data_IF_049015881459
#
_entry.id   IF_049015881459
#
_cell.length_a   1.000
_cell.length_b   1.000
_cell.length_c   1.000
_cell.angle_alpha   90.00
_cell.angle_beta   90.00
_cell.angle_gamma   90.00
#
_symmetry.space_group_name_H-M   'P 1'
#
loop_
_entity.id
_entity.type
_entity.pdbx_description
1 polymer ?
2 non-polymer ?
3 water ?
#
# COMPACT_ATOMS: atom_id res chain seq x y z
N UNK A 2 -2.02 8.36 -20.93
CA UNK A 2 -1.44 9.65 -20.45
C UNK A 2 -2.51 10.67 -20.09
N UNK A 3 -3.73 10.44 -20.58
CA UNK A 3 -4.83 11.35 -20.31
C UNK A 3 -5.26 11.24 -18.85
N UNK A 4 -6.29 12.01 -18.49
CA UNK A 4 -6.77 12.00 -17.11
C UNK A 4 -7.31 10.62 -16.74
N UNK A 5 -8.02 9.98 -17.67
CA UNK A 5 -8.60 8.67 -17.37
C UNK A 5 -7.52 7.62 -17.09
N UNK A 6 -6.43 7.66 -17.86
CA UNK A 6 -5.35 6.70 -17.62
C UNK A 6 -4.75 6.88 -16.23
N UNK A 7 -4.51 8.14 -15.83
CA UNK A 7 -3.96 8.39 -14.50
C UNK A 7 -4.94 7.96 -13.41
N UNK A 8 -6.22 8.22 -13.62
CA UNK A 8 -7.22 7.79 -12.63
C UNK A 8 -7.21 6.27 -12.49
N UNK A 9 -7.18 5.56 -13.61
CA UNK A 9 -7.15 4.10 -13.56
C UNK A 9 -5.90 3.62 -12.84
N UNK A 10 -4.75 4.20 -13.16
CA UNK A 10 -3.51 3.76 -12.53
C UNK A 10 -3.54 3.97 -11.02
N UNK A 11 -3.89 5.18 -10.59
CA UNK A 11 -3.86 5.50 -9.16
C UNK A 11 -5.06 4.96 -8.41
N UNK A 12 -6.06 4.40 -9.10
CA UNK A 12 -7.12 3.68 -8.43
C UNK A 12 -6.82 2.19 -8.30
N UNK A 13 -6.17 1.60 -9.31
CA UNK A 13 -5.80 0.20 -9.22
C UNK A 13 -4.61 -0.01 -8.31
N UNK A 14 -3.72 0.98 -8.19
CA UNK A 14 -2.56 0.84 -7.33
C UNK A 14 -2.91 0.99 -5.85
N UNK A 15 -4.06 1.57 -5.53
CA UNK A 15 -4.37 1.88 -4.14
C UNK A 15 -4.45 0.62 -3.29
N UNK A 16 -5.11 -0.41 -3.79
CA UNK A 16 -5.27 -1.67 -3.05
C UNK A 16 -4.94 -2.82 -4.01
N UNK A 17 -3.99 -3.67 -3.62
CA UNK A 17 -3.61 -4.84 -4.39
C UNK A 17 -3.89 -6.13 -3.65
N UNK A 18 -3.38 -6.27 -2.42
CA UNK A 18 -3.62 -7.45 -1.60
C UNK A 18 -4.23 -7.12 -0.25
N UNK A 19 -4.11 -5.88 0.23
CA UNK A 19 -4.69 -5.51 1.51
C UNK A 19 -6.19 -5.62 1.52
N UNK A 20 -6.83 -5.74 0.34
CA UNK A 20 -8.27 -5.93 0.30
C UNK A 20 -8.69 -7.20 1.04
N UNK A 21 -7.85 -8.23 1.01
CA UNK A 21 -8.19 -9.48 1.68
C UNK A 21 -8.03 -9.39 3.20
N UNK A 22 -7.04 -8.64 3.68
CA UNK A 22 -6.75 -8.54 5.10
C UNK A 22 -7.55 -7.45 5.80
N UNK A 23 -8.32 -6.65 5.06
CA UNK A 23 -9.14 -5.63 5.71
C UNK A 23 -10.16 -6.22 6.68
N UNK A 24 -10.91 -7.28 6.32
CA UNK A 24 -11.82 -7.87 7.31
C UNK A 24 -11.10 -8.36 8.55
N UNK A 25 -9.85 -8.81 8.42
CA UNK A 25 -9.08 -9.18 9.61
C UNK A 25 -8.89 -7.98 10.52
N UNK A 26 -8.59 -6.81 9.94
CA UNK A 26 -8.46 -5.60 10.75
C UNK A 26 -9.80 -5.21 11.37
N UNK A 27 -10.89 -5.36 10.62
CA UNK A 27 -12.21 -5.08 11.18
C UNK A 27 -12.51 -6.01 12.35
N UNK A 28 -12.04 -7.25 12.30
CA UNK A 28 -12.22 -8.17 13.41
C UNK A 28 -11.62 -7.63 14.70
N UNK A 29 -10.62 -6.74 14.59
CA UNK A 29 -10.00 -6.14 15.76
C UNK A 29 -10.62 -4.79 16.11
N UNK A 30 -10.94 -3.96 15.11
CA UNK A 30 -11.50 -2.65 15.39
C UNK A 30 -13.00 -2.72 15.68
N UNK A 31 -13.78 -3.17 14.70
CA UNK A 31 -15.21 -3.23 14.79
C UNK A 31 -15.83 -2.58 13.57
N UNK A 32 -17.11 -2.25 13.66
CA UNK A 32 -17.82 -1.64 12.55
C UNK A 32 -17.58 -0.13 12.52
N UNK A 33 -18.02 0.56 13.57
CA UNK A 33 -17.90 2.02 13.60
C UNK A 33 -16.45 2.45 13.53
N UNK A 34 -15.59 1.86 14.38
CA UNK A 34 -14.18 2.23 14.39
C UNK A 34 -13.53 1.94 13.04
N UNK A 35 -13.82 0.79 12.46
CA UNK A 35 -13.23 0.45 11.18
C UNK A 35 -13.63 1.43 10.09
N UNK A 36 -14.93 1.75 10.01
CA UNK A 36 -15.40 2.67 8.97
C UNK A 36 -14.79 4.05 9.18
N UNK A 37 -14.78 4.53 10.42
CA UNK A 37 -14.23 5.85 10.68
C UNK A 37 -12.75 5.91 10.33
N UNK A 38 -11.99 4.87 10.70
CA UNK A 38 -10.56 4.86 10.37
C UNK A 38 -10.35 4.80 8.87
N UNK A 39 -11.16 4.01 8.16
CA UNK A 39 -11.02 3.94 6.70
C UNK A 39 -11.26 5.30 6.07
N UNK A 40 -12.33 5.98 6.48
CA UNK A 40 -12.62 7.29 5.90
C UNK A 40 -11.53 8.29 6.22
N UNK A 41 -11.08 8.32 7.49
CA UNK A 41 -10.07 9.29 7.90
C UNK A 41 -8.76 9.06 7.17
N UNK A 42 -8.34 7.80 7.03
CA UNK A 42 -7.08 7.52 6.36
C UNK A 42 -7.19 7.68 4.85
N UNK A 43 -8.38 7.49 4.28
CA UNK A 43 -8.56 7.84 2.88
C UNK A 43 -8.41 9.33 2.65
N UNK A 44 -9.00 10.14 3.53
CA UNK A 44 -8.82 11.59 3.44
C UNK A 44 -7.34 11.96 3.60
N UNK A 45 -6.65 11.33 4.56
CA UNK A 45 -5.24 11.62 4.75
C UNK A 45 -4.42 11.23 3.52
N UNK A 46 -4.72 10.07 2.93
CA UNK A 46 -4.01 9.66 1.74
C UNK A 46 -4.24 10.62 0.57
N UNK A 47 -5.48 11.08 0.40
CA UNK A 47 -5.74 12.06 -0.64
C UNK A 47 -4.98 13.36 -0.38
N UNK A 48 -4.95 13.81 0.87
CA UNK A 48 -4.23 15.04 1.19
C UNK A 48 -2.74 14.89 0.91
N UNK A 49 -2.15 13.75 1.29
CA UNK A 49 -0.73 13.56 1.04
C UNK A 49 -0.45 13.41 -0.45
N UNK A 50 -1.36 12.81 -1.21
CA UNK A 50 -1.20 12.76 -2.66
C UNK A 50 -1.21 14.17 -3.24
N UNK A 51 -2.10 15.03 -2.74
CA UNK A 51 -2.09 16.42 -3.19
C UNK A 51 -0.78 17.11 -2.84
N UNK A 52 -0.26 16.85 -1.63
CA UNK A 52 1.01 17.47 -1.23
C UNK A 52 2.14 17.03 -2.16
N UNK A 53 2.21 15.73 -2.46
CA UNK A 53 3.23 15.23 -3.37
C UNK A 53 3.04 15.83 -4.75
N UNK A 54 1.79 16.00 -5.18
CA UNK A 54 1.53 16.58 -6.50
C UNK A 54 2.02 18.01 -6.58
N UNK A 55 1.74 18.82 -5.55
CA UNK A 55 2.19 20.21 -5.58
C UNK A 55 3.70 20.28 -5.51
N UNK A 56 4.33 19.42 -4.69
CA UNK A 56 5.79 19.40 -4.63
C UNK A 56 6.39 19.05 -5.98
N UNK A 57 5.85 18.02 -6.64
CA UNK A 57 6.37 17.61 -7.93
C UNK A 57 6.16 18.69 -8.97
N UNK A 58 5.00 19.35 -8.96
CA UNK A 58 4.75 20.42 -9.92
C UNK A 58 5.74 21.56 -9.71
N UNK A 59 5.98 21.94 -8.46
CA UNK A 59 6.94 23.00 -8.18
C UNK A 59 8.32 22.62 -8.67
N UNK A 60 8.75 21.38 -8.38
CA UNK A 60 10.07 20.95 -8.80
C UNK A 60 10.20 20.94 -10.31
N UNK A 61 9.19 20.42 -11.01
CA UNK A 61 9.24 20.38 -12.47
C UNK A 61 9.26 21.77 -13.07
N UNK A 62 8.47 22.69 -12.53
CA UNK A 62 8.47 24.06 -13.03
C UNK A 62 9.82 24.72 -12.81
N UNK A 63 10.42 24.53 -11.63
CA UNK A 63 11.73 25.12 -11.37
C UNK A 63 12.78 24.54 -12.29
N UNK A 64 12.73 23.22 -12.53
CA UNK A 64 13.69 22.60 -13.45
C UNK A 64 13.50 23.14 -14.87
N UNK A 65 12.25 23.30 -15.31
CA UNK A 65 11.99 23.79 -16.65
C UNK A 65 12.42 25.24 -16.81
N UNK A 66 12.33 26.04 -15.75
CA UNK A 66 12.72 27.44 -15.85
C UNK A 66 14.14 27.59 -16.35
N UNK A 67 15.03 26.67 -15.96
CA UNK A 67 16.41 26.68 -16.41
C UNK A 67 16.73 25.41 -17.20
N UNK A 73 14.30 12.16 -22.79
CA UNK A 73 13.69 12.48 -21.51
C UNK A 73 14.08 11.46 -20.46
N UNK A 74 13.60 11.66 -19.22
CA UNK A 74 13.90 10.77 -18.11
C UNK A 74 12.62 10.60 -17.29
N UNK A 75 12.74 9.91 -16.17
CA UNK A 75 11.64 9.69 -15.24
C UNK A 75 11.96 10.36 -13.93
N UNK A 76 11.05 11.21 -13.47
CA UNK A 76 11.23 11.95 -12.22
C UNK A 76 10.76 11.07 -11.06
N UNK A 77 11.63 10.89 -10.08
CA UNK A 77 11.34 10.07 -8.91
C UNK A 77 11.25 10.96 -7.68
N UNK A 78 10.71 10.38 -6.60
CA UNK A 78 10.43 11.16 -5.40
C UNK A 78 11.71 11.73 -4.80
N UNK A 79 12.78 10.93 -4.74
CA UNK A 79 14.02 11.43 -4.16
C UNK A 79 14.61 12.55 -5.00
N UNK A 80 14.45 12.47 -6.33
CA UNK A 80 14.91 13.56 -7.18
C UNK A 80 14.14 14.84 -6.88
N UNK A 81 12.83 14.74 -6.67
CA UNK A 81 12.02 15.91 -6.32
C UNK A 81 12.49 16.49 -5.00
N UNK A 82 12.75 15.63 -4.02
CA UNK A 82 13.22 16.12 -2.73
C UNK A 82 14.57 16.81 -2.87
N UNK A 83 15.46 16.26 -3.69
CA UNK A 83 16.74 16.92 -3.93
C UNK A 83 16.53 18.29 -4.57
N UNK A 84 15.65 18.37 -5.56
CA UNK A 84 15.43 19.63 -6.24
C UNK A 84 14.85 20.69 -5.33
N UNK A 85 13.94 20.29 -4.43
CA UNK A 85 13.24 21.24 -3.58
C UNK A 85 13.93 21.50 -2.25
N UNK A 86 14.93 20.70 -1.88
CA UNK A 86 15.58 20.83 -0.58
C UNK A 86 17.03 20.39 -0.73
N UNK A 87 17.69 20.14 0.41
CA UNK A 87 19.08 19.74 0.42
C UNK A 87 19.26 18.26 0.09
N UNK A 88 20.53 17.84 0.10
CA UNK A 88 20.86 16.47 -0.26
C UNK A 88 20.50 15.49 0.86
N UNK A 89 20.53 15.94 2.11
CA UNK A 89 20.15 15.05 3.21
C UNK A 89 18.68 14.63 3.08
N UNK A 90 17.83 15.56 2.64
CA UNK A 90 16.44 15.20 2.37
C UNK A 90 16.36 14.13 1.28
N UNK A 91 17.18 14.26 0.23
CA UNK A 91 17.19 13.25 -0.81
C UNK A 91 17.60 11.90 -0.26
N UNK A 92 18.64 11.87 0.57
CA UNK A 92 19.10 10.61 1.14
C UNK A 92 18.01 9.97 2.00
N UNK A 93 17.37 10.77 2.86
CA UNK A 93 16.32 10.25 3.72
C UNK A 93 15.17 9.70 2.89
N UNK A 94 14.70 10.47 1.91
CA UNK A 94 13.60 10.03 1.10
C UNK A 94 13.92 8.77 0.31
N UNK A 95 15.13 8.72 -0.27
CA UNK A 95 15.52 7.56 -1.04
C UNK A 95 15.59 6.31 -0.16
N UNK A 96 16.21 6.44 1.01
CA UNK A 96 16.32 5.29 1.90
C UNK A 96 14.95 4.79 2.31
N UNK A 97 14.08 5.69 2.76
CA UNK A 97 12.77 5.28 3.24
C UNK A 97 11.94 4.70 2.11
N UNK A 98 11.96 5.33 0.93
CA UNK A 98 11.18 4.82 -0.19
C UNK A 98 11.66 3.45 -0.63
N UNK A 99 12.98 3.26 -0.70
CA UNK A 99 13.51 1.96 -1.11
C UNK A 99 13.15 0.88 -0.11
N UNK A 100 13.31 1.16 1.19
CA UNK A 100 12.96 0.16 2.20
C UNK A 100 11.47 -0.17 2.14
N UNK A 101 10.63 0.85 2.01
CA UNK A 101 9.19 0.61 1.94
C UNK A 101 8.83 -0.21 0.71
N UNK A 102 9.45 0.08 -0.43
CA UNK A 102 9.16 -0.68 -1.64
C UNK A 102 9.63 -2.13 -1.50
N UNK A 103 10.80 -2.35 -0.88
CA UNK A 103 11.28 -3.70 -0.67
C UNK A 103 10.30 -4.49 0.20
N UNK A 104 9.86 -3.89 1.31
CA UNK A 104 8.94 -4.60 2.18
C UNK A 104 7.57 -4.76 1.54
N UNK A 105 7.15 -3.81 0.71
CA UNK A 105 5.91 -3.98 -0.02
C UNK A 105 5.97 -5.12 -1.01
N UNK A 106 7.09 -5.26 -1.71
CA UNK A 106 7.28 -6.40 -2.61
C UNK A 106 7.24 -7.71 -1.83
N UNK A 107 7.88 -7.73 -0.66
CA UNK A 107 7.80 -8.92 0.19
C UNK A 107 6.35 -9.22 0.54
N UNK A 108 5.58 -8.19 0.88
CA UNK A 108 4.18 -8.39 1.27
C UNK A 108 3.38 -8.94 0.10
N UNK A 109 3.60 -8.40 -1.10
CA UNK A 109 2.89 -8.89 -2.27
C UNK A 109 3.26 -10.32 -2.62
N UNK A 110 4.51 -10.73 -2.44
CA UNK A 110 4.89 -12.12 -2.62
C UNK A 110 4.24 -13.04 -1.59
N UNK A 111 4.20 -12.61 -0.32
CA UNK A 111 3.53 -13.39 0.71
C UNK A 111 2.06 -13.55 0.39
N UNK A 112 1.41 -12.47 -0.06
CA UNK A 112 0.01 -12.52 -0.43
C UNK A 112 -0.21 -13.47 -1.60
N UNK A 113 0.69 -13.45 -2.59
CA UNK A 113 0.57 -14.36 -3.71
C UNK A 113 0.64 -15.80 -3.25
N UNK A 114 1.59 -16.11 -2.38
CA UNK A 114 1.70 -17.48 -1.86
C UNK A 114 0.42 -17.88 -1.12
N UNK A 115 -0.06 -16.98 -0.25
CA UNK A 115 -1.25 -17.30 0.53
C UNK A 115 -2.46 -17.53 -0.37
N UNK A 116 -2.63 -16.69 -1.40
CA UNK A 116 -3.77 -16.84 -2.29
C UNK A 116 -3.68 -18.13 -3.09
N UNK A 117 -2.49 -18.42 -3.64
CA UNK A 117 -2.35 -19.63 -4.45
C UNK A 117 -2.57 -20.87 -3.59
N UNK A 118 -2.26 -20.78 -2.30
CA UNK A 118 -2.46 -21.95 -1.43
C UNK A 118 -3.92 -22.38 -1.40
N UNK A 119 -4.86 -21.45 -1.60
CA UNK A 119 -6.27 -21.75 -1.39
C UNK A 119 -6.95 -22.39 -2.60
N UNK A 120 -6.28 -22.46 -3.75
CA UNK A 120 -6.83 -23.18 -4.90
C UNK A 120 -6.14 -24.52 -5.11
N UNK A 121 -4.98 -24.76 -4.48
CA UNK A 121 -4.28 -26.04 -4.55
C UNK A 121 -3.69 -26.27 -3.16
N UNK A 122 -4.43 -26.99 -2.31
CA UNK A 122 -4.05 -27.20 -0.93
C UNK A 122 -3.07 -28.35 -0.73
N UNK A 123 -2.72 -29.06 -1.80
CA UNK A 123 -1.75 -30.16 -1.66
C UNK A 123 -0.41 -29.65 -1.17
N UNK A 124 0.04 -28.51 -1.69
CA UNK A 124 1.32 -27.92 -1.33
C UNK A 124 1.12 -26.87 -0.25
N UNK A 125 1.92 -26.95 0.81
CA UNK A 125 1.87 -25.96 1.87
C UNK A 125 2.24 -24.58 1.33
N UNK A 126 2.00 -23.56 2.16
CA UNK A 126 2.25 -22.19 1.73
C UNK A 126 3.73 -21.90 1.53
N UNK A 127 4.62 -22.64 2.19
CA UNK A 127 6.04 -22.36 2.04
C UNK A 127 6.57 -22.84 0.69
N UNK A 128 6.13 -24.00 0.23
CA UNK A 128 6.51 -24.45 -1.11
C UNK A 128 5.93 -23.52 -2.16
N UNK A 129 4.72 -23.02 -1.94
CA UNK A 129 4.14 -22.04 -2.85
C UNK A 129 4.96 -20.76 -2.86
N UNK A 130 5.46 -20.35 -1.68
CA UNK A 130 6.34 -19.18 -1.63
C UNK A 130 7.62 -19.44 -2.42
N UNK A 131 8.20 -20.65 -2.28
CA UNK A 131 9.37 -21.01 -3.08
C UNK A 131 9.08 -20.85 -4.57
N UNK A 132 8.00 -21.47 -5.04
CA UNK A 132 7.74 -21.50 -6.47
C UNK A 132 7.41 -20.11 -6.98
N UNK A 133 6.67 -19.32 -6.20
CA UNK A 133 6.33 -17.98 -6.64
C UNK A 133 7.52 -17.05 -6.61
N UNK A 134 8.43 -17.21 -5.65
CA UNK A 134 9.67 -16.45 -5.69
C UNK A 134 10.49 -16.80 -6.92
N UNK A 135 10.58 -18.09 -7.24
CA UNK A 135 11.29 -18.48 -8.45
C UNK A 135 10.65 -17.87 -9.69
N UNK A 136 9.32 -17.88 -9.76
CA UNK A 136 8.62 -17.33 -10.91
C UNK A 136 8.82 -15.82 -11.02
N UNK A 137 8.68 -15.10 -9.90
CA UNK A 137 8.82 -13.65 -9.89
C UNK A 137 10.26 -13.20 -10.01
N UNK A 138 11.22 -14.11 -9.86
CA UNK A 138 12.59 -13.76 -10.19
C UNK A 138 12.74 -13.37 -11.66
N UNK A 139 11.83 -13.82 -12.52
CA UNK A 139 11.84 -13.43 -13.92
C UNK A 139 11.52 -11.95 -14.12
N UNK A 140 11.01 -11.28 -13.09
CA UNK A 140 10.75 -9.85 -13.19
C UNK A 140 12.02 -9.05 -13.46
N UNK A 141 13.19 -9.60 -13.13
CA UNK A 141 14.43 -8.89 -13.41
C UNK A 141 14.63 -8.73 -14.91
N UNK A 142 14.12 -9.66 -15.71
CA UNK A 142 14.33 -9.60 -17.15
C UNK A 142 13.64 -8.38 -17.76
N UNK A 143 12.44 -8.04 -17.28
CA UNK A 143 11.71 -6.93 -17.88
C UNK A 143 12.51 -5.65 -17.71
N UNK A 144 12.64 -4.81 -18.74
CA UNK A 144 13.44 -3.58 -18.57
C UNK A 144 12.87 -2.63 -17.53
N UNK A 145 11.58 -2.32 -17.63
CA UNK A 145 10.95 -1.42 -16.68
C UNK A 145 9.44 -1.64 -16.74
N UNK A 146 8.85 -2.04 -15.62
CA UNK A 146 7.40 -2.24 -15.58
C UNK A 146 6.65 -0.93 -15.73
N UNK A 147 7.31 0.20 -15.53
CA UNK A 147 6.70 1.49 -15.83
C UNK A 147 6.52 1.62 -17.34
N UNK A 148 5.62 2.53 -17.72
CA UNK A 148 5.25 2.77 -19.12
C UNK A 148 4.40 1.64 -19.66
N UNK A 149 4.24 0.57 -18.87
CA UNK A 149 3.30 -0.51 -19.17
C UNK A 149 2.04 -0.41 -18.31
N UNK A 150 1.85 0.70 -17.60
CA UNK A 150 0.70 0.88 -16.74
C UNK A 150 -0.58 1.15 -17.54
N UNK A 151 -0.51 1.19 -18.86
CA UNK A 151 -1.72 1.37 -19.66
C UNK A 151 -2.71 0.26 -19.36
N UNK A 152 -2.23 -0.93 -19.05
CA UNK A 152 -3.09 -2.05 -18.65
C UNK A 152 -3.34 -2.03 -17.15
N UNK A 153 -3.79 -0.88 -16.63
CA UNK A 153 -4.19 -0.76 -15.24
C UNK A 153 -5.70 -0.88 -15.05
N UNK A 154 -6.48 -0.61 -16.10
CA UNK A 154 -7.91 -0.88 -16.03
C UNK A 154 -8.17 -2.36 -15.77
N UNK A 155 -7.31 -3.23 -16.28
CA UNK A 155 -7.44 -4.66 -15.99
C UNK A 155 -7.35 -4.91 -14.48
N UNK A 156 -6.29 -4.41 -13.86
CA UNK A 156 -6.13 -4.61 -12.42
C UNK A 156 -7.25 -3.98 -11.62
N UNK A 157 -7.73 -2.82 -12.06
CA UNK A 157 -8.87 -2.19 -11.39
C UNK A 157 -10.10 -3.10 -11.48
N UNK A 158 -10.31 -3.71 -12.65
CA UNK A 158 -11.42 -4.64 -12.80
C UNK A 158 -11.27 -5.83 -11.87
N UNK A 159 -10.06 -6.38 -11.76
CA UNK A 159 -9.85 -7.49 -10.84
C UNK A 159 -10.17 -7.08 -9.41
N UNK A 160 -9.68 -5.90 -8.99
CA UNK A 160 -9.91 -5.46 -7.62
C UNK A 160 -11.39 -5.27 -7.34
N UNK A 161 -12.11 -4.59 -8.24
CA UNK A 161 -13.54 -4.35 -8.01
C UNK A 161 -14.32 -5.65 -8.03
N UNK A 162 -13.98 -6.58 -8.94
CA UNK A 162 -14.67 -7.86 -8.96
C UNK A 162 -14.43 -8.62 -7.67
N UNK A 163 -13.19 -8.63 -7.17
CA UNK A 163 -12.90 -9.33 -5.93
C UNK A 163 -13.67 -8.72 -4.76
N UNK A 164 -13.70 -7.39 -4.69
CA UNK A 164 -14.41 -6.73 -3.60
C UNK A 164 -15.90 -7.06 -3.64
N UNK A 165 -16.52 -6.97 -4.82
CA UNK A 165 -17.95 -7.23 -4.92
C UNK A 165 -18.25 -8.70 -4.68
N UNK A 166 -17.37 -9.60 -5.12
CA UNK A 166 -17.55 -11.01 -4.83
C UNK A 166 -17.49 -11.27 -3.33
N UNK A 167 -16.54 -10.64 -2.64
CA UNK A 167 -16.46 -10.79 -1.19
C UNK A 167 -17.76 -10.31 -0.54
N UNK A 168 -18.25 -9.14 -0.95
CA UNK A 168 -19.47 -8.61 -0.37
C UNK A 168 -20.64 -9.57 -0.60
N UNK A 169 -20.82 -10.03 -1.84
CA UNK A 169 -21.97 -10.85 -2.18
C UNK A 169 -21.89 -12.20 -1.47
N UNK A 170 -20.71 -12.83 -1.48
CA UNK A 170 -20.56 -14.12 -0.82
C UNK A 170 -20.80 -13.99 0.68
N UNK A 171 -20.28 -12.93 1.30
CA UNK A 171 -20.51 -12.75 2.73
C UNK A 171 -21.98 -12.54 3.03
N UNK A 172 -22.68 -11.73 2.22
CA UNK A 172 -24.09 -11.51 2.46
C UNK A 172 -24.89 -12.81 2.28
N UNK A 173 -24.57 -13.58 1.24
CA UNK A 173 -25.28 -14.83 1.01
C UNK A 173 -25.03 -15.83 2.14
N UNK A 174 -23.79 -15.92 2.61
CA UNK A 174 -23.46 -16.90 3.64
C UNK A 174 -24.21 -16.63 4.93
N UNK A 175 -24.48 -15.36 5.25
CA UNK A 175 -25.18 -15.05 6.47
C UNK A 175 -24.29 -15.25 7.69
N UNK A 176 -24.95 -15.45 8.83
CA UNK A 176 -24.27 -15.62 10.12
C UNK A 176 -24.68 -16.94 10.75
N UNK A 177 -23.72 -17.59 11.40
CA UNK A 177 -23.99 -18.81 12.15
C UNK A 177 -24.37 -18.46 13.58
N UNK A 178 -24.93 -19.45 14.28
CA UNK A 178 -25.33 -19.25 15.67
C UNK A 178 -24.15 -18.96 16.58
N UNK A 179 -22.95 -19.38 16.19
CA UNK A 179 -21.75 -19.19 17.00
C UNK A 179 -21.04 -17.87 16.71
N UNK A 180 -21.53 -17.08 15.75
CA UNK A 180 -20.87 -15.83 15.40
C UNK A 180 -20.98 -14.87 16.58
N UNK A 181 -19.85 -14.27 16.95
CA UNK A 181 -19.78 -13.34 18.07
C UNK A 181 -18.87 -12.19 17.70
N UNK A 182 -19.42 -10.98 17.64
CA UNK A 182 -18.65 -9.77 17.34
C UNK A 182 -18.09 -9.24 18.65
N UNK A 183 -16.92 -9.73 19.03
CA UNK A 183 -16.31 -9.33 20.30
C UNK A 183 -16.01 -7.84 20.31
N UNK A 184 -15.51 -7.31 19.19
CA UNK A 184 -15.20 -5.90 19.10
C UNK A 184 -13.78 -5.60 19.55
N UNK A 185 -13.54 -4.39 20.05
CA UNK A 185 -12.19 -4.02 20.49
C UNK A 185 -11.80 -4.69 21.79
N UNK A 186 -11.34 -5.95 21.71
CA UNK A 186 -11.02 -6.70 22.91
C UNK A 186 -9.86 -6.07 23.67
N UNK A 187 -8.81 -5.64 22.96
CA UNK A 187 -7.63 -5.10 23.61
C UNK A 187 -7.02 -4.02 22.73
N UNK A 188 -6.19 -3.19 23.36
CA UNK A 188 -5.59 -2.06 22.65
C UNK A 188 -4.63 -2.54 21.55
N UNK A 189 -3.91 -3.63 21.79
CA UNK A 189 -2.91 -4.08 20.82
C UNK A 189 -3.58 -4.38 19.49
N UNK A 190 -4.65 -5.18 19.51
CA UNK A 190 -5.34 -5.54 18.28
C UNK A 190 -5.97 -4.31 17.63
N UNK A 191 -6.52 -3.41 18.43
CA UNK A 191 -7.11 -2.19 17.88
C UNK A 191 -6.08 -1.38 17.12
N UNK A 192 -4.89 -1.20 17.71
CA UNK A 192 -3.87 -0.41 17.04
C UNK A 192 -3.28 -1.15 15.85
N UNK A 193 -3.20 -2.48 15.90
CA UNK A 193 -2.77 -3.22 14.73
C UNK A 193 -3.74 -3.03 13.57
N UNK A 194 -5.04 -3.08 13.85
CA UNK A 194 -6.02 -2.82 12.80
C UNK A 194 -5.95 -1.40 12.27
N UNK A 195 -5.75 -0.43 13.18
CA UNK A 195 -5.60 0.95 12.74
C UNK A 195 -4.39 1.11 11.83
N UNK A 196 -3.28 0.46 12.18
CA UNK A 196 -2.09 0.53 11.34
C UNK A 196 -2.33 -0.15 9.99
N UNK A 197 -3.06 -1.26 9.98
CA UNK A 197 -3.37 -1.91 8.70
C UNK A 197 -4.20 -0.99 7.82
N UNK A 198 -5.20 -0.31 8.39
CA UNK A 198 -6.01 0.61 7.61
C UNK A 198 -5.15 1.78 7.13
N UNK A 199 -4.20 2.22 7.95
CA UNK A 199 -3.26 3.25 7.52
C UNK A 199 -2.47 2.77 6.30
N UNK A 200 -1.99 1.53 6.34
CA UNK A 200 -1.23 0.99 5.21
C UNK A 200 -2.10 0.91 3.97
N UNK A 201 -3.39 0.60 4.14
CA UNK A 201 -4.26 0.40 2.98
C UNK A 201 -4.29 1.62 2.07
N UNK A 202 -4.06 2.80 2.61
CA UNK A 202 -4.17 4.05 1.85
C UNK A 202 -2.86 4.81 1.89
N UNK A 203 -2.70 5.74 0.95
CA UNK A 203 -1.55 6.62 0.93
C UNK A 203 -0.96 6.86 -0.45
N UNK A 204 -1.08 5.89 -1.34
CA UNK A 204 -0.48 5.95 -2.65
C UNK A 204 0.81 5.16 -2.79
N UNK A 205 1.46 4.84 -1.67
CA UNK A 205 2.60 3.92 -1.65
C UNK A 205 3.84 4.49 -2.33
N UNK A 206 4.07 5.80 -2.19
CA UNK A 206 5.28 6.46 -2.62
C UNK A 206 5.58 6.29 -4.11
N UNK A 207 4.60 5.83 -4.89
CA UNK A 207 4.75 5.75 -6.34
C UNK A 207 3.79 6.70 -7.04
N UNK A 208 3.21 7.64 -6.31
CA UNK A 208 2.30 8.61 -6.92
C UNK A 208 3.01 9.44 -7.98
N UNK A 209 4.25 9.86 -7.69
CA UNK A 209 5.00 10.68 -8.63
C UNK A 209 5.23 9.91 -9.93
N UNK A 210 5.47 8.59 -9.83
CA UNK A 210 5.74 7.81 -11.02
C UNK A 210 4.55 7.83 -11.97
N UNK A 211 3.34 7.64 -11.44
CA UNK A 211 2.14 7.70 -12.28
C UNK A 211 1.92 9.12 -12.77
N UNK A 212 2.11 10.12 -11.90
CA UNK A 212 1.83 11.50 -12.24
C UNK A 212 2.76 12.00 -13.34
N UNK A 213 3.95 11.42 -13.47
CA UNK A 213 4.87 11.85 -14.52
C UNK A 213 4.28 11.62 -15.90
N UNK A 214 3.58 10.50 -16.09
CA UNK A 214 3.06 10.15 -17.40
C UNK A 214 2.05 11.19 -17.89
N UNK A 215 1.36 11.86 -16.98
CA UNK A 215 0.30 12.79 -17.37
C UNK A 215 0.86 13.94 -18.20
N UNK A 216 0.09 14.37 -19.19
CA UNK A 216 0.48 15.55 -19.96
C UNK A 216 0.49 16.79 -19.09
N UNK A 217 -0.53 16.95 -18.23
CA UNK A 217 -0.67 18.10 -17.34
C UNK A 217 -0.83 17.59 -15.92
N UNK A 218 0.27 17.37 -15.19
CA UNK A 218 0.16 16.84 -13.83
C UNK A 218 -0.48 17.79 -12.84
N UNK A 219 -0.81 19.03 -13.24
CA UNK A 219 -1.38 20.00 -12.33
C UNK A 219 -2.79 19.64 -11.87
N UNK A 220 -3.43 18.66 -12.50
CA UNK A 220 -4.79 18.27 -12.16
C UNK A 220 -4.86 16.90 -11.50
N UNK A 221 -3.78 16.48 -10.83
CA UNK A 221 -3.75 15.18 -10.18
C UNK A 221 -4.57 15.14 -8.89
N UNK A 222 -4.85 16.30 -8.29
CA UNK A 222 -5.55 16.32 -7.01
C UNK A 222 -6.93 15.70 -7.13
N UNK A 223 -7.74 16.18 -8.08
CA UNK A 223 -9.09 15.66 -8.24
C UNK A 223 -9.07 14.21 -8.70
N UNK A 224 -8.13 13.86 -9.57
CA UNK A 224 -8.03 12.49 -10.05
C UNK A 224 -7.77 11.54 -8.88
N UNK A 225 -6.83 11.90 -8.01
CA UNK A 225 -6.55 11.04 -6.86
C UNK A 225 -7.71 11.02 -5.89
N UNK A 226 -8.40 12.15 -5.72
CA UNK A 226 -9.55 12.17 -4.83
C UNK A 226 -10.63 11.21 -5.33
N UNK A 227 -10.92 11.24 -6.63
CA UNK A 227 -11.90 10.32 -7.18
C UNK A 227 -11.43 8.87 -7.07
N UNK A 228 -10.14 8.63 -7.33
CA UNK A 228 -9.63 7.26 -7.22
C UNK A 228 -9.77 6.74 -5.80
N UNK A 229 -9.45 7.57 -4.80
CA UNK A 229 -9.54 7.11 -3.42
C UNK A 229 -10.98 6.98 -2.96
N UNK A 230 -11.89 7.82 -3.45
CA UNK A 230 -13.30 7.66 -3.08
C UNK A 230 -13.86 6.37 -3.68
N UNK A 231 -13.46 6.06 -4.91
CA UNK A 231 -13.87 4.78 -5.50
C UNK A 231 -13.26 3.61 -4.73
N UNK A 232 -12.00 3.72 -4.34
CA UNK A 232 -11.35 2.66 -3.57
C UNK A 232 -12.06 2.47 -2.25
N UNK A 233 -12.49 3.56 -1.62
CA UNK A 233 -13.28 3.45 -0.39
C UNK A 233 -14.62 2.78 -0.65
N UNK A 234 -15.28 3.15 -1.76
CA UNK A 234 -16.55 2.52 -2.10
C UNK A 234 -16.37 1.02 -2.32
N UNK A 235 -15.18 0.60 -2.75
CA UNK A 235 -14.91 -0.82 -2.88
C UNK A 235 -14.59 -1.46 -1.53
N UNK A 236 -13.75 -0.81 -0.73
CA UNK A 236 -13.23 -1.42 0.49
C UNK A 236 -14.31 -1.51 1.56
N UNK A 237 -15.06 -0.43 1.78
CA UNK A 237 -16.04 -0.42 2.86
C UNK A 237 -17.05 -1.55 2.75
N UNK A 238 -17.70 -1.78 1.60
CA UNK A 238 -18.72 -2.84 1.56
C UNK A 238 -18.14 -4.23 1.77
N UNK A 239 -17.02 -4.55 1.12
CA UNK A 239 -16.46 -5.90 1.24
C UNK A 239 -16.08 -6.20 2.68
N UNK A 240 -15.27 -5.33 3.30
CA UNK A 240 -14.84 -5.56 4.66
C UNK A 240 -16.04 -5.55 5.62
N UNK A 241 -16.96 -4.61 5.43
CA UNK A 241 -18.12 -4.52 6.30
C UNK A 241 -18.93 -5.80 6.25
N UNK A 242 -19.23 -6.28 5.04
CA UNK A 242 -20.01 -7.50 4.90
C UNK A 242 -19.28 -8.70 5.50
N UNK A 243 -17.99 -8.84 5.21
CA UNK A 243 -17.24 -9.99 5.72
C UNK A 243 -17.25 -9.99 7.24
N UNK A 244 -16.95 -8.84 7.84
CA UNK A 244 -16.96 -8.77 9.31
C UNK A 244 -18.35 -9.07 9.87
N UNK A 245 -19.37 -8.36 9.39
CA UNK A 245 -20.71 -8.56 9.92
C UNK A 245 -21.13 -10.02 9.81
N UNK A 246 -20.74 -10.69 8.73
CA UNK A 246 -21.16 -12.08 8.54
C UNK A 246 -20.40 -13.03 9.46
N UNK A 247 -19.09 -12.83 9.60
CA UNK A 247 -18.24 -13.86 10.19
C UNK A 247 -17.87 -13.59 11.64
N UNK A 248 -17.55 -12.36 12.01
CA UNK A 248 -17.30 -12.03 13.40
C UNK A 248 -15.87 -12.25 13.85
N UNK A 249 -15.70 -12.63 15.13
CA UNK A 249 -14.38 -12.78 15.73
C UNK A 249 -13.58 -13.92 15.12
N UNK A 250 -14.19 -14.79 14.33
CA UNK A 250 -13.45 -15.89 13.72
C UNK A 250 -12.39 -15.39 12.75
N UNK A 251 -12.46 -14.13 12.34
CA UNK A 251 -11.48 -13.60 11.39
C UNK A 251 -10.10 -13.45 12.02
N UNK A 252 -10.01 -13.37 13.35
CA UNK A 252 -8.70 -13.26 13.98
C UNK A 252 -7.82 -14.46 13.67
N UNK A 253 -8.41 -15.66 13.74
CA UNK A 253 -7.66 -16.88 13.44
C UNK A 253 -7.43 -17.07 11.94
N UNK A 254 -8.08 -16.29 11.09
CA UNK A 254 -7.93 -16.39 9.64
C UNK A 254 -7.79 -14.99 9.07
N UNK A 255 -6.55 -14.54 8.88
CA UNK A 255 -6.30 -13.21 8.36
C UNK A 255 -6.83 -13.07 6.93
N UNK A 256 -6.62 -14.09 6.10
CA UNK A 256 -7.06 -14.05 4.72
C UNK A 256 -8.56 -14.31 4.64
N UNK A 257 -9.30 -13.38 4.04
CA UNK A 257 -10.75 -13.51 3.98
C UNK A 257 -11.17 -14.73 3.17
N UNK A 258 -10.48 -14.99 2.05
CA UNK A 258 -10.87 -16.09 1.18
C UNK A 258 -10.80 -17.43 1.88
N UNK A 259 -9.99 -17.55 2.94
CA UNK A 259 -9.85 -18.83 3.63
C UNK A 259 -11.18 -19.28 4.22
N UNK A 260 -11.91 -18.35 4.85
CA UNK A 260 -13.14 -18.71 5.53
C UNK A 260 -14.29 -18.94 4.56
N UNK A 261 -14.30 -18.25 3.42
CA UNK A 261 -15.41 -18.39 2.48
C UNK A 261 -15.43 -19.79 1.88
N UNK A 262 -16.60 -20.29 1.50
CA UNK A 262 -16.67 -21.61 0.87
C UNK A 262 -15.95 -21.64 -0.46
N UNK A 263 -15.39 -22.80 -0.79
CA UNK A 263 -14.66 -22.98 -2.04
C UNK A 263 -15.64 -23.21 -3.18
N UNK A 264 -15.59 -22.33 -4.18
CA UNK A 264 -16.46 -22.43 -5.34
C UNK A 264 -15.72 -21.88 -6.56
N UNK A 265 -16.37 -21.94 -7.71
CA UNK A 265 -15.76 -21.38 -8.91
C UNK A 265 -15.50 -19.89 -8.79
N UNK A 266 -16.42 -19.16 -8.17
CA UNK A 266 -16.22 -17.74 -7.97
C UNK A 266 -14.99 -17.47 -7.12
N UNK A 267 -14.81 -18.25 -6.05
CA UNK A 267 -13.63 -18.07 -5.21
C UNK A 267 -12.35 -18.37 -5.98
N UNK A 268 -12.37 -19.40 -6.82
CA UNK A 268 -11.18 -19.72 -7.61
C UNK A 268 -10.86 -18.60 -8.59
N UNK A 269 -11.88 -18.05 -9.25
CA UNK A 269 -11.65 -16.94 -10.17
C UNK A 269 -11.10 -15.73 -9.42
N UNK A 270 -11.66 -15.44 -8.24
CA UNK A 270 -11.17 -14.32 -7.46
C UNK A 270 -9.72 -14.54 -7.05
N UNK A 271 -9.37 -15.76 -6.66
CA UNK A 271 -8.00 -16.05 -6.26
C UNK A 271 -7.05 -15.86 -7.43
N UNK A 272 -7.42 -16.37 -8.61
CA UNK A 272 -6.56 -16.25 -9.77
C UNK A 272 -6.37 -14.77 -10.15
N UNK A 273 -7.47 -14.02 -10.15
CA UNK A 273 -7.37 -12.59 -10.50
C UNK A 273 -6.53 -11.83 -9.49
N UNK A 274 -6.70 -12.13 -8.20
CA UNK A 274 -5.90 -11.47 -7.17
C UNK A 274 -4.42 -11.84 -7.33
N UNK A 275 -4.14 -13.10 -7.70
CA UNK A 275 -2.76 -13.49 -7.94
C UNK A 275 -2.16 -12.71 -9.10
N UNK A 276 -2.90 -12.56 -10.19
CA UNK A 276 -2.40 -11.79 -11.34
C UNK A 276 -2.15 -10.35 -10.93
N UNK A 277 -3.11 -9.76 -10.22
CA UNK A 277 -2.96 -8.37 -9.79
C UNK A 277 -1.77 -8.21 -8.86
N UNK A 278 -1.56 -9.15 -7.94
CA UNK A 278 -0.45 -9.05 -7.01
C UNK A 278 0.88 -9.22 -7.73
N UNK A 279 0.94 -10.09 -8.75
CA UNK A 279 2.16 -10.20 -9.53
C UNK A 279 2.47 -8.90 -10.25
N UNK A 280 1.46 -8.29 -10.86
CA UNK A 280 1.68 -7.02 -11.55
C UNK A 280 2.13 -5.94 -10.56
N UNK A 281 1.49 -5.89 -9.40
CA UNK A 281 1.85 -4.90 -8.40
C UNK A 281 3.26 -5.14 -7.86
N UNK A 282 3.63 -6.40 -7.68
CA UNK A 282 5.00 -6.71 -7.27
C UNK A 282 6.00 -6.22 -8.30
N UNK A 283 5.73 -6.46 -9.57
CA UNK A 283 6.61 -5.94 -10.61
C UNK A 283 6.71 -4.42 -10.55
N UNK A 284 5.58 -3.75 -10.41
CA UNK A 284 5.58 -2.30 -10.37
C UNK A 284 6.37 -1.77 -9.17
N UNK A 285 6.20 -2.40 -8.02
CA UNK A 285 6.87 -1.94 -6.81
C UNK A 285 8.36 -2.30 -6.82
N UNK A 286 8.73 -3.36 -7.52
CA UNK A 286 10.12 -3.78 -7.54
C UNK A 286 10.94 -3.05 -8.60
N UNK A 287 10.29 -2.55 -9.65
CA UNK A 287 11.05 -1.85 -10.69
C UNK A 287 11.84 -0.68 -10.15
N UNK A 288 11.28 0.20 -9.31
CA UNK A 288 12.11 1.29 -8.74
C UNK A 288 13.30 0.78 -7.95
N UNK A 289 13.15 -0.35 -7.25
CA UNK A 289 14.30 -0.92 -6.54
C UNK A 289 15.38 -1.34 -7.53
N UNK A 290 14.98 -1.92 -8.66
CA UNK A 290 15.96 -2.26 -9.69
C UNK A 290 16.65 -1.00 -10.22
N UNK A 291 15.88 0.08 -10.41
CA UNK A 291 16.48 1.32 -10.89
C UNK A 291 17.50 1.85 -9.90
N UNK A 292 17.16 1.85 -8.62
CA UNK A 292 18.08 2.37 -7.60
C UNK A 292 19.31 1.49 -7.50
N UNK A 293 19.14 0.16 -7.56
CA UNK A 293 20.29 -0.73 -7.52
C UNK A 293 21.19 -0.52 -8.73
N UNK A 294 20.61 -0.33 -9.91
CA UNK A 294 21.41 -0.05 -11.10
C UNK A 294 22.18 1.25 -10.92
N UNK A 295 21.53 2.28 -10.38
CA UNK A 295 22.22 3.55 -10.18
C UNK A 295 23.39 3.39 -9.19
N UNK A 296 23.16 2.66 -8.10
CA UNK A 296 24.20 2.49 -7.10
C UNK A 296 25.37 1.67 -7.65
N UNK A 297 25.07 0.60 -8.38
CA UNK A 297 26.13 -0.30 -8.86
C UNK A 297 26.81 0.22 -10.12
N UNK A 298 26.29 1.27 -10.74
CA UNK A 298 26.89 1.85 -11.92
C UNK A 298 26.44 1.24 -13.23
N UNK A 299 25.59 0.23 -13.21
CA UNK A 299 25.10 -0.39 -14.44
C UNK A 299 24.03 0.50 -15.07
N UNK A 306 21.85 -8.34 -22.21
CA UNK A 306 20.84 -8.29 -21.16
C UNK A 306 21.50 -8.46 -19.79
N UNK A 307 22.66 -7.85 -19.62
CA UNK A 307 23.42 -8.01 -18.39
C UNK A 307 22.64 -7.56 -17.16
N UNK A 308 21.65 -6.68 -17.34
CA UNK A 308 20.88 -6.19 -16.20
C UNK A 308 20.15 -7.31 -15.47
N UNK A 309 19.88 -8.43 -16.14
CA UNK A 309 19.15 -9.52 -15.50
C UNK A 309 19.90 -10.07 -14.29
N UNK A 310 21.22 -10.24 -14.41
CA UNK A 310 21.99 -10.76 -13.28
C UNK A 310 22.36 -9.65 -12.31
N UNK A 311 22.43 -8.40 -12.76
CA UNK A 311 22.69 -7.31 -11.83
C UNK A 311 21.55 -7.14 -10.84
N UNK A 312 20.33 -7.39 -11.28
CA UNK A 312 19.15 -7.25 -10.43
C UNK A 312 18.85 -8.52 -9.63
N UNK A 313 19.57 -9.61 -9.88
CA UNK A 313 19.34 -10.83 -9.12
C UNK A 313 19.53 -10.64 -7.63
N UNK A 314 20.61 -10.00 -7.15
CA UNK A 314 20.75 -9.79 -5.70
C UNK A 314 19.64 -8.94 -5.11
N UNK A 315 18.92 -8.16 -5.92
CA UNK A 315 17.85 -7.33 -5.40
C UNK A 315 16.69 -8.19 -4.92
N UNK A 316 16.40 -9.29 -5.62
CA UNK A 316 15.27 -10.14 -5.23
C UNK A 316 15.62 -11.14 -4.15
N UNK A 317 16.91 -11.32 -3.85
CA UNK A 317 17.29 -12.25 -2.79
C UNK A 317 16.75 -11.80 -1.43
N UNK A 318 16.92 -10.54 -1.02
CA UNK A 318 16.31 -10.12 0.26
C UNK A 318 14.81 -10.32 0.29
N UNK A 319 14.12 -10.11 -0.83
CA UNK A 319 12.68 -10.29 -0.85
C UNK A 319 12.33 -11.76 -0.62
N UNK A 320 13.05 -12.67 -1.28
CA UNK A 320 12.78 -14.08 -1.12
C UNK A 320 13.01 -14.54 0.31
N UNK A 321 14.09 -14.07 0.94
CA UNK A 321 14.41 -14.51 2.29
C UNK A 321 13.40 -13.98 3.30
N UNK A 322 12.91 -12.75 3.09
CA UNK A 322 11.96 -12.17 4.03
C UNK A 322 10.58 -12.83 3.92
N UNK A 323 10.18 -13.24 2.71
CA UNK A 323 8.89 -13.89 2.55
C UNK A 323 8.87 -15.24 3.26
N UNK A 324 9.94 -16.02 3.14
CA UNK A 324 9.99 -17.34 3.76
C UNK A 324 10.10 -17.23 5.27
N UNK A 325 10.97 -16.34 5.76
CA UNK A 325 11.22 -16.25 7.19
C UNK A 325 10.00 -15.67 7.90
N UNK A 326 9.32 -14.72 7.28
CA UNK A 326 8.16 -14.04 7.86
C UNK A 326 7.00 -14.10 6.88
N UNK A 327 6.37 -15.27 6.75
CA UNK A 327 5.21 -15.39 5.86
C UNK A 327 3.90 -14.91 6.44
N UNK A 328 3.93 -14.18 7.56
CA UNK A 328 2.71 -13.72 8.21
C UNK A 328 1.97 -12.76 7.29
N UNK A 329 0.76 -13.16 6.88
CA UNK A 329 0.02 -12.35 5.90
C UNK A 329 -0.52 -11.07 6.52
N UNK A 330 -1.10 -11.16 7.72
CA UNK A 330 -1.73 -10.03 8.35
C UNK A 330 -0.76 -9.13 9.10
N UNK A 331 -0.05 -9.69 10.08
CA UNK A 331 0.82 -8.85 10.92
C UNK A 331 1.88 -8.10 10.15
N UNK A 332 2.39 -8.66 9.06
CA UNK A 332 3.43 -7.98 8.29
C UNK A 332 2.89 -6.68 7.70
N UNK A 333 1.63 -6.69 7.28
CA UNK A 333 1.02 -5.47 6.75
C UNK A 333 1.09 -4.36 7.79
N UNK A 334 0.69 -4.65 9.03
CA UNK A 334 0.72 -3.64 10.08
C UNK A 334 2.16 -3.21 10.39
N UNK A 335 3.08 -4.17 10.43
CA UNK A 335 4.46 -3.83 10.75
C UNK A 335 5.03 -2.86 9.72
N UNK A 336 4.82 -3.15 8.43
CA UNK A 336 5.30 -2.26 7.39
C UNK A 336 4.55 -0.93 7.43
N UNK A 337 3.25 -0.96 7.69
CA UNK A 337 2.48 0.27 7.73
C UNK A 337 2.93 1.21 8.81
N UNK A 338 3.35 0.67 9.96
CA UNK A 338 3.78 1.53 11.06
C UNK A 338 5.24 1.95 10.91
N UNK A 339 6.13 1.00 10.62
CA UNK A 339 7.56 1.32 10.64
C UNK A 339 8.01 2.11 9.42
N UNK A 340 7.44 1.84 8.24
CA UNK A 340 7.92 2.42 7.00
C UNK A 340 6.91 3.35 6.34
N UNK A 341 5.66 2.91 6.17
CA UNK A 341 4.68 3.75 5.47
C UNK A 341 4.44 5.03 6.24
N UNK A 342 4.36 4.94 7.57
CA UNK A 342 4.07 6.12 8.37
C UNK A 342 5.09 7.23 8.16
N UNK A 343 6.30 6.89 7.71
CA UNK A 343 7.32 7.87 7.42
C UNK A 343 7.57 8.08 5.94
N UNK A 344 7.09 7.18 5.08
CA UNK A 344 7.36 7.26 3.65
C UNK A 344 6.21 7.88 2.86
N UNK A 345 4.98 7.70 3.32
CA UNK A 345 3.81 8.15 2.57
C UNK A 345 2.97 9.16 3.35
N UNK A 346 3.27 9.41 4.61
CA UNK A 346 2.42 10.28 5.43
C UNK A 346 3.18 11.42 6.08
N UNK A 347 4.42 11.21 6.52
CA UNK A 347 5.16 12.21 7.27
C UNK A 347 6.18 12.94 6.39
N UNK A 348 6.96 12.20 5.60
CA UNK A 348 8.00 12.84 4.79
C UNK A 348 7.40 13.80 3.78
N UNK A 349 6.38 13.44 3.00
CA UNK A 349 5.80 14.43 2.07
C UNK A 349 5.29 15.67 2.77
N UNK A 350 4.62 15.53 3.91
CA UNK A 350 4.11 16.69 4.62
C UNK A 350 5.24 17.57 5.13
N UNK A 351 6.29 16.96 5.68
CA UNK A 351 7.42 17.74 6.17
C UNK A 351 8.11 18.47 5.03
N UNK A 352 8.27 17.80 3.88
CA UNK A 352 8.88 18.45 2.73
C UNK A 352 8.04 19.61 2.24
N UNK A 353 6.72 19.43 2.19
CA UNK A 353 5.85 20.53 1.77
C UNK A 353 5.95 21.71 2.73
N UNK A 354 5.96 21.43 4.04
CA UNK A 354 6.09 22.51 5.01
C UNK A 354 7.42 23.24 4.86
N UNK A 355 8.50 22.49 4.68
CA UNK A 355 9.83 23.11 4.65
C UNK A 355 10.05 23.91 3.38
N UNK A 356 9.65 23.36 2.23
CA UNK A 356 9.95 24.03 0.97
C UNK A 356 9.28 25.39 0.88
N UNK A 357 8.04 25.48 1.35
CA UNK A 357 7.28 26.73 1.30
C UNK A 357 7.41 27.57 2.55
N UNK A 358 8.19 27.12 3.54
CA UNK A 358 8.34 27.90 4.75
C UNK A 358 8.92 29.29 4.49
N UNK A 359 9.97 29.45 3.68
CA UNK A 359 10.44 30.81 3.37
C UNK A 359 9.37 31.62 2.67
N UNK A 360 9.31 32.91 3.02
CA UNK A 360 8.33 33.80 2.38
C UNK A 360 8.53 33.90 0.88
N UNK A 361 9.76 34.06 0.36
CA UNK A 361 9.91 34.14 -1.11
C UNK A 361 9.37 32.92 -1.83
N UNK A 362 9.58 31.72 -1.27
CA UNK A 362 9.05 30.52 -1.90
C UNK A 362 7.52 30.48 -1.82
N UNK A 363 6.95 30.89 -0.69
CA UNK A 363 5.50 30.86 -0.55
C UNK A 363 4.83 31.83 -1.51
N UNK A 364 5.37 33.05 -1.63
CA UNK A 364 4.76 34.05 -2.51
C UNK A 364 4.82 33.60 -3.96
N UNK A 365 5.97 33.11 -4.41
CA UNK A 365 6.17 32.71 -5.79
C UNK A 365 5.78 31.27 -6.06
N UNK A 366 4.89 30.69 -5.25
CA UNK A 366 4.46 29.31 -5.47
C UNK A 366 3.79 29.18 -6.83
N UNK A 367 4.12 28.09 -7.53
CA UNK A 367 3.55 27.87 -8.86
C UNK A 367 2.03 27.72 -8.78
N UNK A 368 1.55 26.94 -7.82
CA UNK A 368 0.13 26.70 -7.62
C UNK A 368 -0.26 27.13 -6.22
N UNK A 369 -1.29 27.95 -6.11
CA UNK A 369 -1.74 28.44 -4.82
C UNK A 369 -2.48 27.33 -4.08
N UNK A 370 -2.54 27.42 -2.74
CA UNK A 370 -3.27 26.40 -1.97
C UNK A 370 -4.77 26.48 -2.25
N UNK A 371 -5.51 25.39 -2.05
CA UNK A 371 -6.95 25.44 -2.29
C UNK A 371 -7.64 26.48 -1.44
N UNK A 372 -8.61 27.18 -2.04
CA UNK A 372 -9.31 28.24 -1.33
C UNK A 372 -10.15 27.69 -0.18
N UNK A 373 -10.78 26.53 -0.38
CA UNK A 373 -11.68 25.99 0.64
C UNK A 373 -10.90 25.66 1.91
N UNK A 374 -9.68 25.13 1.77
CA UNK A 374 -8.88 24.77 2.93
C UNK A 374 -8.60 25.99 3.79
N UNK A 375 -8.26 27.11 3.17
CA UNK A 375 -7.95 28.32 3.90
C UNK A 375 -6.57 28.87 3.58
N UNK A 376 -6.03 28.50 2.42
CA UNK A 376 -4.75 29.04 1.99
C UNK A 376 -3.57 28.41 2.73
N UNK A 377 -2.49 29.18 2.83
CA UNK A 377 -1.25 28.67 3.41
C UNK A 377 -1.46 28.29 4.88
N UNK A 378 -2.20 29.10 5.63
CA UNK A 378 -2.42 28.79 7.04
C UNK A 378 -3.14 27.45 7.20
N UNK A 379 -4.20 27.24 6.43
CA UNK A 379 -4.92 25.98 6.50
C UNK A 379 -4.07 24.80 6.07
N UNK A 380 -3.30 24.98 4.99
CA UNK A 380 -2.43 23.91 4.53
C UNK A 380 -1.41 23.54 5.59
N UNK A 381 -0.80 24.54 6.22
CA UNK A 381 0.18 24.26 7.27
C UNK A 381 -0.46 23.58 8.47
N UNK A 382 -1.66 24.02 8.86
CA UNK A 382 -2.34 23.39 9.97
C UNK A 382 -2.64 21.93 9.66
N UNK A 383 -3.11 21.64 8.45
CA UNK A 383 -3.42 20.26 8.09
C UNK A 383 -2.14 19.43 8.05
N UNK A 384 -1.04 20.01 7.56
CA UNK A 384 0.23 19.28 7.54
C UNK A 384 0.69 18.96 8.95
N UNK A 385 0.58 19.91 9.88
CA UNK A 385 0.97 19.65 11.26
C UNK A 385 0.09 18.56 11.85
N UNK A 386 -1.21 18.61 11.60
CA UNK A 386 -2.10 17.58 12.11
C UNK A 386 -1.73 16.21 11.56
N UNK A 387 -1.45 16.14 10.26
CA UNK A 387 -1.08 14.87 9.63
C UNK A 387 0.18 14.31 10.29
N UNK A 388 1.20 15.16 10.43
CA UNK A 388 2.46 14.71 10.99
C UNK A 388 2.26 14.21 12.41
N UNK A 389 1.55 15.00 13.23
CA UNK A 389 1.38 14.62 14.64
C UNK A 389 0.59 13.32 14.75
N UNK A 390 -0.51 13.21 13.99
CA UNK A 390 -1.34 12.03 14.08
C UNK A 390 -0.60 10.78 13.62
N UNK A 391 0.13 10.87 12.51
CA UNK A 391 0.83 9.69 12.01
C UNK A 391 1.99 9.34 12.93
N UNK A 392 2.59 10.32 13.60
CA UNK A 392 3.70 10.02 14.51
C UNK A 392 3.21 9.43 15.82
N UNK A 393 2.04 9.84 16.29
CA UNK A 393 1.52 9.38 17.59
C UNK A 393 0.79 8.05 17.46
N UNK A 394 -0.10 7.93 16.48
CA UNK A 394 -0.93 6.74 16.32
C UNK A 394 -0.33 5.84 15.26
N UNK A 395 0.30 6.43 14.24
CA UNK A 395 0.84 5.64 13.16
C UNK A 395 2.19 5.04 13.44
N UNK A 396 2.97 5.64 14.34
CA UNK A 396 4.32 5.18 14.63
C UNK A 396 4.48 4.71 16.07
N UNK A 397 4.12 5.53 17.05
CA UNK A 397 4.35 5.16 18.43
C UNK A 397 3.43 4.04 18.89
N UNK A 398 2.13 4.35 19.05
CA UNK A 398 1.19 3.33 19.49
C UNK A 398 1.00 2.28 18.41
N UNK A 399 0.80 2.71 17.16
CA UNK A 399 0.62 1.76 16.08
C UNK A 399 1.84 0.87 15.90
N UNK A 400 3.03 1.47 15.92
CA UNK A 400 4.24 0.68 15.79
C UNK A 400 4.43 -0.30 16.92
N UNK A 401 4.23 0.16 18.15
CA UNK A 401 4.40 -0.73 19.30
C UNK A 401 3.41 -1.88 19.24
N UNK A 402 2.14 -1.60 18.94
CA UNK A 402 1.14 -2.65 18.86
C UNK A 402 1.47 -3.63 17.74
N UNK A 403 1.84 -3.12 16.57
CA UNK A 403 2.15 -3.99 15.45
C UNK A 403 3.35 -4.88 15.77
N UNK A 404 4.38 -4.32 16.40
CA UNK A 404 5.58 -5.11 16.67
C UNK A 404 5.34 -6.14 17.78
N UNK A 405 4.57 -5.78 18.80
CA UNK A 405 4.25 -6.76 19.84
C UNK A 405 3.41 -7.89 19.24
N UNK A 406 2.46 -7.55 18.36
CA UNK A 406 1.70 -8.58 17.68
C UNK A 406 2.60 -9.45 16.82
N UNK A 407 3.57 -8.84 16.14
CA UNK A 407 4.48 -9.60 15.29
C UNK A 407 5.29 -10.59 16.11
N UNK A 408 5.83 -10.16 17.25
CA UNK A 408 6.62 -11.06 18.08
C UNK A 408 5.72 -12.15 18.68
N UNK A 409 4.48 -11.80 19.03
CA UNK A 409 3.55 -12.81 19.52
C UNK A 409 3.30 -13.87 18.44
N UNK A 410 3.11 -13.45 17.19
CA UNK A 410 2.92 -14.40 16.11
C UNK A 410 4.18 -15.24 15.89
N UNK A 411 5.36 -14.62 16.03
CA UNK A 411 6.61 -15.36 15.90
C UNK A 411 6.69 -16.45 16.96
N UNK A 412 6.33 -16.13 18.19
CA UNK A 412 6.37 -17.11 19.26
C UNK A 412 5.32 -18.19 19.07
N UNK A 413 4.15 -17.84 18.54
CA UNK A 413 3.07 -18.81 18.38
C UNK A 413 3.36 -19.77 17.23
N UNK A 414 3.47 -19.23 16.01
CA UNK A 414 3.66 -20.07 14.82
C UNK A 414 5.12 -20.43 14.58
N UNK A 415 6.05 -19.84 15.32
CA UNK A 415 7.45 -20.14 15.15
C UNK A 415 8.05 -19.43 13.95
N UNK A 416 9.34 -19.67 13.76
CA UNK A 416 10.09 -19.09 12.64
C UNK A 416 10.09 -20.05 11.47
N UNK A 417 10.10 -19.48 10.26
CA UNK A 417 10.02 -20.27 9.03
C UNK A 417 8.79 -21.19 9.06
N UNK A 418 7.68 -20.66 9.56
CA UNK A 418 6.49 -21.46 9.76
C UNK A 418 5.98 -22.01 8.42
N UNK A 419 5.49 -23.23 8.46
CA UNK A 419 4.92 -23.90 7.29
C UNK A 419 3.40 -23.76 7.33
N UNK A 420 2.83 -23.46 6.17
CA UNK A 420 1.39 -23.25 6.03
C UNK A 420 0.85 -22.40 7.17
N UNK A 421 1.36 -21.18 7.25
CA UNK A 421 0.91 -20.23 8.26
C UNK A 421 -0.60 -20.11 8.23
N UNK A 422 -1.24 -20.42 9.37
CA UNK A 422 -2.69 -20.41 9.49
C UNK A 422 -3.32 -21.37 8.48
N UNK A 423 -3.03 -22.66 8.67
CA UNK A 423 -3.52 -23.70 7.77
C UNK A 423 -4.35 -24.73 8.52
N UNK A 424 -5.34 -24.29 9.33
CA UNK A 424 -6.13 -25.25 10.10
C UNK A 424 -6.92 -26.22 9.22
X LIG B 1 -1.25 -2.73 -0.72
X LIG B 1 -0.33 -1.83 -1.54
X LIG B 1 1.57 -1.87 -2.92
X LIG B 1 2.79 -1.42 -2.44
X LIG B 1 3.63 -0.70 -3.28
X LIG B 1 3.25 -0.45 -4.58
X LIG B 1 2.04 -0.90 -5.06
X LIG B 1 3.28 -1.74 -0.76
X LIG B 1 1.20 -1.61 -4.23
X LIG B 1 -1.22 -3.98 -0.90
X LIG B 1 -2.05 -2.23 0.12
X LIG B 1 0.70 -2.60 -2.10
X LIG B 1 4.34 0.47 -5.67
X LIG B 1 0.10 -1.06 -0.90
X LIG B 1 -0.90 -1.37 -2.33
X LIG B 1 4.58 -0.35 -2.91
X LIG B 1 1.75 -0.70 -6.09
X LIG B 1 0.25 -1.97 -4.59
#
# INVERSE_FOLDING_TARGET
MGSVYDAWFSCASNQVAQVLLTLPYSFSQLGMMSGILFQLFYGLMGSWTAYLISVLYVEYRTRKEREKFDFRNHVIQWFEVLDGLLGKHWRNLGLIFNCTFLLFGSVIQLIACASNIYYINDKLDKRTWTYIFGACCATTVFIPSFHNYRIWSFLGLAMTTYTSWYLTIASLLHGQAEDVKHSGPTTMVLYFTGATNILYTFGGHAVTVEIMHAMWKPQKFKAIYLLATIYVLTLTLPSASAVYWAFGDKLLTHSNALSLLPKTGFRDTAVILMLIHQFITFGFASTPLYFVWEKLIGVHETKSMFKRAMARLPVVVPIWFLAIIFPFFGPINSAVGSLLVSFTVYIIPALAHMLTFAPAPSRENAVERPPRVVGGWMGTYCINIFVVVWVFVVGFGFGGWASMVNFVRQIDTFGLFTKCYQCPPHKPGENLYFQ
CFA C1 C2 C1' C2' C3' C4' C5' CL3 C6' O1 O2 O1' CL4 H2C1 H2C2 H3' H5' H6'
#
